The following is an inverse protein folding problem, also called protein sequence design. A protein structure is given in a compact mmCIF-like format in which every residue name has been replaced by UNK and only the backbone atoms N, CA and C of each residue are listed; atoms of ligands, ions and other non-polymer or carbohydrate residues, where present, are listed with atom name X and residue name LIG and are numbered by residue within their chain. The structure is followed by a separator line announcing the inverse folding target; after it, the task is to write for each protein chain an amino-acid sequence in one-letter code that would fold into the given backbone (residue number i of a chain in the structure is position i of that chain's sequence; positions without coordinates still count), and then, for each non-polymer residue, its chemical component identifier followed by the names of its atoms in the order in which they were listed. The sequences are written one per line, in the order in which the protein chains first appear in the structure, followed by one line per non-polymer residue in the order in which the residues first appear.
data_IF_425045708696
#
_entry.id   IF_425045708696
#
_cell.length_a   1.000
_cell.length_b   1.000
_cell.length_c   1.000
_cell.angle_alpha   90.00
_cell.angle_beta   90.00
_cell.angle_gamma   90.00
#
_symmetry.space_group_name_H-M   'P 1'
#
loop_
_entity.id
_entity.type
_entity.pdbx_description
1 polymer ?
#
# COMPACT_ATOMS: atom_id res chain seq x y z
N UNK A 1 33.39 -15.41 33.52
CA UNK A 1 32.08 -14.53 32.70
C UNK A 1 33.00 -14.39 31.55
N UNK A 2 32.99 -15.25 30.42
CA UNK A 2 33.69 -15.00 29.16
C UNK A 2 32.51 -14.37 28.08
N UNK A 3 33.33 -13.04 27.61
CA UNK A 3 32.76 -12.27 26.96
C UNK A 3 32.50 -12.23 25.34
N UNK A 4 31.31 -12.67 24.84
CA UNK A 4 31.02 -12.58 23.83
C UNK A 4 31.47 -12.40 22.58
N UNK A 5 32.10 -11.05 22.41
CA UNK A 5 32.65 -10.08 21.63
C UNK A 5 34.11 -9.75 21.57
N UNK A 6 34.92 -9.79 20.56
CA UNK A 6 36.39 -9.19 20.13
C UNK A 6 36.26 -7.70 20.09
N UNK A 7 36.84 -6.61 20.97
CA UNK A 7 37.26 -5.02 20.12
C UNK A 7 38.24 -5.09 19.79
N UNK A 8 38.27 -4.09 18.56
CA UNK A 8 39.34 -4.18 17.57
C UNK A 8 39.45 -2.52 17.68
N UNK A 9 40.33 -1.92 17.88
CA UNK A 9 40.59 0.04 17.42
C UNK A 9 41.37 -0.54 16.05
N UNK A 10 40.88 0.74 15.46
CA UNK A 10 41.15 1.26 13.74
C UNK A 10 41.81 2.12 14.22
N UNK A 11 42.72 2.04 13.40
CA UNK A 11 43.38 3.42 13.50
C UNK A 11 43.36 3.84 11.97
N UNK A 12 42.71 4.72 11.67
CA UNK A 12 43.08 5.31 9.91
C UNK A 12 44.18 6.70 9.90
N UNK A 13 45.15 6.27 9.07
CA UNK A 13 46.18 7.47 8.38
C UNK A 13 44.97 8.65 7.85
N UNK A 14 45.15 9.71 8.65
CA UNK A 14 44.53 11.00 8.00
C UNK A 14 42.96 10.71 8.53
N UNK A 15 42.69 11.35 9.65
CA UNK A 15 41.49 12.87 10.11
C UNK A 15 42.31 13.60 11.14
N UNK A 16 42.05 14.79 11.32
CA UNK A 16 42.18 15.33 12.53
C UNK A 16 41.56 15.65 13.39
N UNK A 17 40.39 14.98 13.18
CA UNK A 17 39.23 15.05 14.63
C UNK A 17 39.68 13.91 15.44
N UNK A 18 39.46 13.83 16.87
CA UNK A 18 39.88 13.32 18.15
C UNK A 18 39.35 11.86 17.91
N UNK A 19 38.60 10.97 17.57
CA UNK A 19 37.56 10.25 17.23
C UNK A 19 38.27 9.34 17.02
N UNK A 20 38.10 7.91 18.09
CA UNK A 20 38.53 6.51 17.94
C UNK A 20 37.16 5.48 17.44
N UNK A 21 37.78 5.07 16.05
CA UNK A 21 36.65 4.49 15.68
C UNK A 21 37.25 2.22 16.46
N UNK A 22 36.17 2.52 16.89
CA UNK A 22 36.39 0.72 17.11
C UNK A 22 35.51 -0.10 16.45
N UNK A 23 35.81 -1.12 16.25
CA UNK A 23 35.64 -2.42 15.53
C UNK A 23 34.80 -3.70 16.53
N UNK A 24 33.57 -3.61 16.67
CA UNK A 24 32.91 -4.74 17.14
C UNK A 24 33.07 -6.11 16.51
N UNK A 25 33.42 -7.23 17.03
CA UNK A 25 33.30 -8.57 16.41
C UNK A 25 32.36 -9.53 17.62
N UNK A 26 31.67 -10.29 16.85
CA UNK A 26 30.93 -10.90 17.46
C UNK A 26 31.97 -12.31 17.15
N UNK A 27 31.74 -13.15 18.69
CA UNK A 27 33.03 -13.72 17.82
C UNK A 27 32.24 -15.44 17.27
N UNK A 28 32.12 -15.68 16.00
CA UNK A 28 31.51 -16.72 15.27
C UNK A 28 31.75 -18.12 16.34
N UNK A 29 30.43 -19.00 16.44
CA UNK A 29 30.73 -20.44 16.98
C UNK A 29 30.96 -20.70 15.37
N UNK A 30 32.20 -21.69 15.01
CA UNK A 30 32.77 -21.91 13.98
C UNK A 30 31.57 -23.68 14.29
N UNK A 31 30.92 -23.97 13.36
CA UNK A 31 30.41 -25.34 12.65
C UNK A 31 30.74 -25.35 11.14
N UNK A 32 31.75 -26.97 11.21
CA UNK A 32 32.48 -26.53 9.70
C UNK A 32 31.76 -27.37 8.90
N UNK A 33 30.13 -27.20 8.20
CA UNK A 33 30.15 -28.07 7.23
C UNK A 33 28.57 -27.50 6.11
N UNK A 34 29.07 -26.73 5.42
CA UNK A 34 28.26 -26.31 4.47
C UNK A 34 28.90 -25.26 2.91
N UNK A 35 30.17 -25.78 2.19
CA UNK A 35 30.45 -25.07 1.41
C UNK A 35 29.17 -24.70 -0.20
N UNK A 36 28.48 -23.58 0.06
CA UNK A 36 27.51 -23.31 -0.95
C UNK A 36 27.63 -21.70 -1.53
N UNK A 37 28.08 -21.66 -2.54
CA UNK A 37 28.54 -20.07 -3.00
C UNK A 37 27.90 -18.80 -2.97
N UNK A 38 26.27 -19.01 -2.94
CA UNK A 38 25.55 -18.07 -3.46
C UNK A 38 24.60 -17.96 -2.52
N UNK A 39 24.51 -17.38 -1.43
CA UNK A 39 24.29 -16.52 -0.21
C UNK A 39 24.98 -16.15 0.95
N UNK A 40 25.64 -15.07 0.31
CA UNK A 40 26.77 -14.36 1.80
C UNK A 40 25.63 -12.56 1.48
N UNK A 41 24.71 -13.16 3.14
CA UNK A 41 24.32 -11.91 3.62
C UNK A 41 25.03 -10.92 3.92
N UNK A 42 25.71 -9.63 3.86
CA UNK A 42 26.73 -8.85 4.29
C UNK A 42 26.21 -8.85 6.09
N UNK A 43 26.94 -9.55 7.00
CA UNK A 43 27.08 -9.50 7.93
C UNK A 43 27.33 -8.05 8.30
N UNK A 44 26.25 -7.16 8.92
CA UNK A 44 26.03 -5.66 8.87
C UNK A 44 27.60 -5.20 9.17
N UNK A 45 28.10 -4.61 9.32
CA UNK A 45 29.09 -3.60 9.49
C UNK A 45 28.61 -2.41 10.55
N UNK A 46 28.91 -2.87 11.78
CA UNK A 46 28.64 -1.69 12.94
C UNK A 46 30.03 -1.22 13.17
N UNK A 47 30.00 -0.43 13.55
CA UNK A 47 30.69 0.51 13.90
C UNK A 47 30.57 1.42 14.64
N UNK A 48 30.79 1.27 15.54
CA UNK A 48 30.61 2.38 17.29
C UNK A 48 31.62 3.41 17.21
N UNK A 49 31.13 4.87 16.62
CA UNK A 49 31.96 6.01 16.73
C UNK A 49 31.86 6.37 18.35
N UNK A 50 32.62 6.33 19.11
CA UNK A 50 33.02 6.81 20.83
C UNK A 50 33.81 8.32 20.25
N UNK A 51 32.80 9.32 20.31
CA UNK A 51 33.22 10.60 20.77
C UNK A 51 33.59 11.06 22.07
N UNK A 52 35.01 11.22 22.36
CA UNK A 52 35.57 11.52 23.51
C UNK A 52 34.86 13.14 24.05
N UNK A 53 34.19 13.24 25.11
CA UNK A 53 33.42 14.29 26.04
C UNK A 53 33.77 15.68 25.37
N UNK A 54 32.42 15.80 25.26
CA UNK A 54 33.03 17.69 24.38
C UNK A 54 33.42 18.62 25.47
N UNK A 55 33.79 19.68 25.03
CA UNK A 55 34.95 20.71 26.10
C UNK A 55 33.71 21.73 25.69
N UNK A 56 33.46 22.29 26.90
CA UNK A 56 32.37 23.35 26.91
C UNK A 56 32.24 24.22 25.71
N UNK A 57 31.13 24.20 24.88
CA UNK A 57 30.43 25.22 23.94
C UNK A 57 30.58 24.83 22.56
N UNK A 58 30.31 23.34 22.12
CA UNK A 58 30.30 22.74 20.54
C UNK A 58 28.92 23.27 20.98
N UNK A 59 27.89 22.73 19.46
CA UNK A 59 26.36 22.58 19.65
C UNK A 59 26.45 21.45 19.70
N UNK A 60 25.28 20.66 20.18
CA UNK A 60 24.87 19.72 20.36
C UNK A 60 24.21 19.02 19.26
N UNK A 61 24.43 17.71 18.42
CA UNK A 61 24.09 17.66 17.92
C UNK A 61 22.65 17.00 18.06
N UNK A 62 21.88 17.99 17.75
CA UNK A 62 20.73 17.36 17.86
C UNK A 62 20.15 17.09 16.43
N UNK A 63 19.87 15.88 16.32
CA UNK A 63 19.18 15.45 14.58
C UNK A 63 19.41 16.41 14.05
N UNK A 64 20.26 16.84 13.03
CA UNK A 64 19.85 17.64 11.73
C UNK A 64 18.97 17.01 10.74
N UNK A 65 17.30 17.67 11.08
CA UNK A 65 16.77 17.04 9.80
C UNK A 65 16.94 16.92 8.55
N UNK A 66 17.24 16.15 7.91
CA UNK A 66 17.41 15.82 6.38
C UNK A 66 15.99 16.02 6.20
N UNK A 67 15.37 16.89 5.37
CA UNK A 67 14.26 16.96 4.76
C UNK A 67 14.32 16.45 3.47
N UNK A 68 14.31 15.02 3.95
CA UNK A 68 14.37 13.91 2.59
C UNK A 68 13.36 14.70 1.34
N UNK A 69 13.86 14.87 -0.40
CA UNK A 69 13.36 15.21 -1.17
C UNK A 69 12.11 14.10 -1.18
N UNK A 70 10.86 15.05 -1.74
CA UNK A 70 9.40 15.57 -1.97
C UNK A 70 9.46 13.72 -2.65
N UNK A 71 8.83 12.78 -2.05
CA UNK A 71 8.45 11.21 -1.95
C UNK A 71 9.00 10.15 -1.80
N UNK A 72 10.37 10.46 -1.12
CA UNK A 72 10.94 9.13 -0.24
C UNK A 72 10.39 9.07 1.08
N UNK A 73 9.75 10.43 1.73
CA UNK A 73 8.60 9.23 3.35
C UNK A 73 7.60 8.77 2.52
N UNK A 74 7.00 8.87 1.18
CA UNK A 74 5.71 7.95 1.07
C UNK A 74 6.25 6.65 0.38
N UNK A 75 7.39 6.72 -0.64
CA UNK A 75 7.30 5.03 -0.87
C UNK A 75 8.01 4.60 0.63
N UNK A 76 8.96 4.97 1.71
CA UNK A 76 8.81 4.71 2.61
C UNK A 76 7.51 4.08 3.74
N UNK A 77 6.57 4.78 3.31
CA UNK A 77 5.51 4.69 4.21
C UNK A 77 4.66 3.05 3.04
N UNK A 78 4.59 3.14 1.85
CA UNK A 78 3.86 2.15 0.79
C UNK A 78 4.73 0.99 1.52
N UNK A 79 5.88 0.84 1.23
CA UNK A 79 6.88 0.03 1.60
C UNK A 79 6.42 -0.78 2.90
N UNK A 80 6.73 -0.16 4.23
CA UNK A 80 6.01 -0.62 5.36
C UNK A 80 4.50 -1.04 5.52
N UNK A 81 3.79 -0.73 4.63
CA UNK A 81 2.29 -1.01 4.92
C UNK A 81 1.72 -1.94 3.78
N UNK A 82 2.46 -2.47 2.74
CA UNK A 82 3.03 -3.62 1.91
C UNK A 82 3.05 -4.59 2.82
N UNK A 83 4.67 -4.32 3.37
CA UNK A 83 5.13 -5.80 4.20
C UNK A 83 4.30 -5.52 5.46
N UNK A 84 3.71 -5.17 5.91
CA UNK A 84 2.78 -5.20 6.86
C UNK A 84 1.60 -5.91 6.46
N UNK A 85 0.91 -5.72 5.35
CA UNK A 85 -0.29 -6.49 4.98
C UNK A 85 0.35 -7.83 4.59
N UNK A 86 1.20 -7.93 3.64
CA UNK A 86 2.02 -9.39 3.45
C UNK A 86 2.43 -10.13 4.51
N UNK A 87 2.60 -9.21 5.46
CA UNK A 87 3.28 -10.18 7.29
C UNK A 87 1.78 -10.49 7.65
N UNK A 88 0.64 -9.93 7.82
CA UNK A 88 -1.06 -10.42 8.17
C UNK A 88 -1.59 -11.51 7.16
N UNK A 89 -1.34 -11.26 5.72
CA UNK A 89 -1.66 -11.90 4.90
C UNK A 89 -0.95 -13.69 4.75
N UNK A 90 0.26 -13.38 5.55
CA UNK A 90 1.07 -14.80 5.57
C UNK A 90 0.69 -15.18 6.93
N UNK A 91 0.34 -14.67 7.93
CA UNK A 91 0.12 -14.96 9.45
C UNK A 91 -1.34 -15.81 9.11
N UNK A 92 -2.67 -15.24 8.33
CA UNK A 92 -3.75 -15.21 8.23
C UNK A 92 -3.75 -16.90 7.27
N UNK A 93 -2.37 -17.31 6.20
CA UNK A 93 -2.75 -18.39 5.43
C UNK A 93 -1.64 -19.11 6.66
N UNK A 94 -1.04 -19.48 7.20
CA UNK A 94 -0.33 -20.22 8.65
C UNK A 94 -1.44 -20.79 9.63
N UNK A 95 -2.34 -19.65 9.60
CA UNK A 95 -3.68 -20.19 10.30
C UNK A 95 -4.38 -20.71 9.87
N UNK A 96 -5.15 -20.50 8.86
CA UNK A 96 -5.80 -21.55 7.68
C UNK A 96 -5.27 -22.89 7.95
N UNK A 97 -3.76 -22.79 7.25
CA UNK A 97 -3.49 -23.98 6.72
C UNK A 97 -2.94 -24.99 8.13
N UNK A 98 -3.01 -24.33 9.52
CA UNK A 98 -3.42 -25.28 11.11
C UNK A 98 -4.20 -25.79 11.49
N UNK A 99 -5.36 -25.12 10.56
CA UNK A 99 -7.24 -25.16 10.54
C UNK A 99 -7.37 -26.53 10.29
N UNK A 100 -6.99 -26.57 8.60
CA UNK A 100 -7.08 -27.19 7.57
C UNK A 100 -6.26 -28.89 8.06
N UNK A 101 -5.10 -28.62 8.55
CA UNK A 101 -4.55 -29.63 9.25
C UNK A 101 -5.04 -30.40 10.87
N UNK A 102 -5.95 -29.53 11.63
CA UNK A 102 -6.54 -30.10 12.46
C UNK A 102 -7.90 -30.65 11.55
N UNK A 103 -8.37 -30.51 10.71
CA UNK A 103 -9.41 -31.17 10.23
C UNK A 103 -8.80 -32.25 9.69
N UNK A 104 -7.71 -32.55 9.14
CA UNK A 104 -7.46 -34.08 8.70
C UNK A 104 -6.58 -34.90 9.67
N UNK A 105 -6.39 -34.31 10.71
CA UNK A 105 -6.32 -34.62 11.60
C UNK A 105 -7.43 -35.69 12.38
N UNK A 106 -8.41 -34.57 12.82
CA UNK A 106 -9.53 -35.06 13.35
C UNK A 106 -10.35 -36.28 12.31
N UNK A 107 -10.66 -36.02 10.57
CA UNK A 107 -10.89 -36.85 9.81
C UNK A 107 -10.49 -38.73 10.22
N UNK A 108 -8.68 -38.02 10.36
CA UNK A 108 -7.70 -39.46 10.25
C UNK A 108 -8.54 -40.36 11.71
N UNK A 109 -8.47 -39.47 12.69
CA UNK A 109 -8.89 -40.14 14.11
C UNK A 109 -10.22 -40.69 13.82
N UNK A 110 -11.25 -39.52 12.90
CA UNK A 110 -12.40 -40.26 13.01
C UNK A 110 -12.60 -41.28 12.21
N UNK A 111 -11.64 -41.90 10.93
CA UNK A 111 -11.18 -42.88 10.33
C UNK A 111 -10.59 -43.79 11.03
N UNK A 112 -9.55 -43.55 11.65
CA UNK A 112 -9.31 -44.92 12.46
C UNK A 112 -10.40 -45.13 13.70
N UNK A 113 -10.81 -44.41 14.54
CA UNK A 113 -11.83 -44.70 15.60
C UNK A 113 -13.10 -45.57 14.91
N UNK A 114 -13.51 -45.25 13.79
CA UNK A 114 -14.21 -46.73 12.64
C UNK A 114 -13.84 -47.28 12.44
N UNK A 115 -12.47 -47.45 12.02
CA UNK A 115 -11.45 -49.07 11.65
C UNK A 115 -11.61 -49.97 13.04
N UNK A 116 -11.34 -48.88 14.52
CA UNK A 116 -11.58 -49.80 15.44
C UNK A 116 -12.81 -49.95 16.13
N UNK A 117 -13.29 -49.46 15.70
CA UNK A 117 -15.52 -50.18 15.46
C UNK A 117 -15.92 -51.27 15.00
N UNK A 118 -15.50 -51.42 13.43
CA UNK A 118 -15.23 -52.52 12.41
C UNK A 118 -14.39 -53.62 13.17
N UNK A 119 -13.02 -53.75 13.58
CA UNK A 119 -12.26 -54.69 13.96
C UNK A 119 -13.03 -55.63 15.27
N UNK A 120 -13.41 -54.51 16.62
CA UNK A 120 -13.89 -54.78 17.34
C UNK A 120 -15.59 -54.96 17.41
N UNK A 121 -16.03 -54.75 16.35
CA UNK A 121 -17.83 -55.59 16.15
C UNK A 121 -17.48 -57.19 15.01
N UNK A 122 -16.23 -57.11 14.34
CA UNK A 122 -15.69 -58.43 13.47
C UNK A 122 -15.43 -59.60 14.65
N UNK A 123 -14.70 -59.02 15.74
CA UNK A 123 -14.35 -59.79 16.70
C UNK A 123 -15.57 -60.73 17.40
N UNK A 124 -16.50 -59.09 17.68
CA UNK A 124 -17.83 -60.14 17.80
C UNK A 124 -18.43 -60.88 17.41
N UNK A 125 -18.44 -60.76 16.06
CA UNK A 125 -19.00 -61.10 14.49
C UNK A 125 -18.57 -62.78 14.71
N UNK A 126 -17.18 -62.94 15.17
CA UNK A 126 -16.47 -64.15 14.55
C UNK A 126 -17.26 -64.89 15.90
N UNK A 127 -17.41 -64.53 16.96
CA UNK A 127 -18.04 -65.52 18.45
C UNK A 127 -19.32 -65.92 18.33
N UNK A 128 -20.26 -64.59 17.41
CA UNK A 128 -21.49 -64.96 17.16
C UNK A 128 -21.65 -65.84 16.08
N UNK A 129 -21.52 -67.13 15.48
CA UNK A 129 -22.47 -67.91 14.58
C UNK A 129 -24.32 -68.19 14.97
N UNK A 130 -24.86 -67.12 13.95
CA UNK A 130 -25.97 -67.99 13.78
C UNK A 130 -26.55 -67.30 12.65
N UNK A 131 -27.65 -67.62 11.38
CA UNK A 131 -27.56 -68.10 10.09
C UNK A 131 -28.06 -67.87 8.75
N UNK A 132 -27.59 -67.84 8.16
CA UNK A 132 -28.48 -68.22 6.86
C UNK A 132 -29.41 -66.91 6.31
N UNK A 133 -29.41 -65.86 5.40
CA UNK A 133 -30.54 -65.56 4.78
C UNK A 133 -31.88 -65.55 4.86
N UNK A 134 -32.80 -64.41 5.23
CA UNK A 134 -33.95 -64.17 4.49
C UNK A 134 -34.23 -62.84 3.78
N UNK A 135 -34.88 -63.42 2.76
CA UNK A 135 -35.40 -62.63 1.88
C UNK A 135 -36.32 -61.76 2.50
N UNK A 136 -36.56 -60.35 1.38
CA UNK A 136 -37.46 -59.29 1.74
C UNK A 136 -38.70 -59.83 1.06
N UNK A 137 -39.68 -60.49 2.13
CA UNK A 137 -41.10 -59.77 1.97
C UNK A 137 -41.40 -59.11 2.12
N UNK A 138 -42.09 -58.23 0.71
CA UNK A 138 -42.94 -57.02 1.02
C UNK A 138 -44.73 -57.59 1.19
N UNK A 139 -44.35 -57.05 2.39
CA UNK A 139 -46.21 -57.63 2.49
C UNK A 139 -47.13 -56.21 2.07
N UNK A 140 -47.44 -56.94 0.94
CA UNK A 140 -48.62 -56.29 0.60
C UNK A 140 -50.62 -56.58 1.19
N UNK A 141 -50.75 -55.18 1.48
CA UNK A 141 -51.79 -55.49 2.66
C UNK A 141 -52.91 -56.25 1.94
N UNK A 142 -53.19 -57.71 2.54
CA UNK A 142 -54.48 -58.35 2.31
C UNK A 142 -55.73 -57.96 2.32
N UNK A 143 -56.50 -57.45 1.58
CA UNK A 143 -57.70 -56.78 1.68
C UNK A 143 -58.39 -58.88 0.97
N UNK A 144 -58.62 -59.10 2.19
CA UNK A 144 -59.02 -60.97 2.08
C UNK A 144 -60.52 -60.76 2.99
N UNK A 145 -61.71 -60.38 1.98
CA UNK A 145 -62.95 -61.40 2.06
C UNK A 145 -63.27 -61.61 3.44
N UNK A 146 -63.96 -60.66 4.19
CA UNK A 146 -64.17 -60.95 4.95
C UNK A 146 -66.04 -61.37 4.56
N UNK A 147 -66.14 -62.11 3.77
CA UNK A 147 -67.78 -62.90 3.37
C UNK A 147 -67.54 -63.77 3.13
N UNK A 148 -67.89 -64.68 3.90
CA UNK A 148 -68.19 -66.20 4.21
C UNK A 148 -68.11 -66.98 5.51
N UNK A 149 -67.73 -66.35 6.52
CA UNK A 149 -67.70 -67.28 7.73
C UNK A 149 -68.71 -67.63 8.45
N UNK A 150 -70.42 -66.71 8.15
CA UNK A 150 -71.94 -66.98 8.54
C UNK A 150 -72.67 -67.97 8.31
N UNK A 151 -72.59 -68.92 7.17
CA UNK A 151 -73.37 -69.65 6.39
C UNK A 151 -73.19 -71.19 6.63
N UNK A 152 -72.20 -71.42 7.00
CA UNK A 152 -71.63 -73.22 7.60
C UNK A 152 -72.63 -73.73 8.70
N UNK A 153 -73.05 -72.93 9.89
CA UNK A 153 -73.06 -73.35 11.25
C UNK A 153 -74.70 -73.53 11.61
N UNK A 154 -75.62 -73.44 10.63
CA UNK A 154 -77.05 -73.98 10.45
C UNK A 154 -77.41 -75.09 9.77
N UNK A 155 -76.58 -75.92 9.48
CA UNK A 155 -76.16 -77.62 8.49
C UNK A 155 -76.26 -78.89 9.29
N UNK A 156 -75.73 -78.25 11.15
CA UNK A 156 -75.36 -79.59 11.68
C UNK A 156 -76.54 -79.24 12.91
N UNK A 157 -77.88 -79.49 12.83
CA UNK A 157 -79.14 -79.66 13.60
C UNK A 157 -79.25 -81.43 13.30
N UNK A 158 -78.14 -82.33 14.27
CA UNK A 158 -78.80 -83.15 14.31
C UNK A 158 -80.01 -83.27 15.51
N UNK A 159 -81.27 -83.37 14.52
CA UNK A 159 -82.41 -83.64 15.31
C UNK A 159 -82.56 -85.37 15.88
N UNK A 160 -81.80 -85.51 17.07
CA UNK A 160 -81.92 -86.30 17.87
C UNK A 160 -83.38 -86.70 18.21
N UNK A 161 -83.93 -87.23 17.32
CA UNK A 161 -85.76 -87.72 17.30
C UNK A 161 -85.69 -89.02 18.95
N UNK A 162 -86.33 -87.77 19.89
CA UNK A 162 -86.24 -88.01 21.50
C UNK A 162 -87.66 -89.41 21.41
N UNK A 163 -87.05 -90.23 21.52
CA UNK A 163 -87.89 -91.24 21.99
C UNK A 163 -88.24 -91.03 23.38
N UNK A 164 -89.56 -90.20 23.43
CA UNK A 164 -90.27 -90.31 24.76
C UNK A 164 -91.13 -91.21 25.55
N UNK A 165 -90.28 -92.39 25.85
CA UNK A 165 -90.69 -93.47 27.00
C UNK A 165 -89.79 -93.70 27.79
N UNK A 166 -90.27 -93.85 29.21
CA UNK A 166 -89.56 -93.59 30.42
C UNK A 166 -88.81 -92.17 31.40
N UNK A 167 -89.60 -91.82 32.19
CA UNK A 167 -88.91 -90.60 33.17
C UNK A 167 -87.51 -90.51 33.37
N UNK A 168 -86.59 -91.70 32.72
CA UNK A 168 -85.50 -91.70 33.60
C UNK A 168 -84.68 -91.02 32.00
N UNK A 169 -85.00 -91.45 30.82
CA UNK A 169 -84.28 -90.87 29.64
C UNK A 169 -84.62 -89.57 29.41
N UNK A 170 -85.66 -89.15 29.98
CA UNK A 170 -85.89 -87.37 29.79
C UNK A 170 -84.62 -86.52 31.13
N UNK A 171 -84.51 -87.50 32.07
CA UNK A 171 -83.63 -86.61 32.91
C UNK A 171 -81.95 -86.87 32.51
N UNK A 172 -81.33 -88.00 31.91
CA UNK A 172 -81.00 -88.15 31.24
C UNK A 172 -80.29 -87.11 29.55
N UNK A 173 -81.39 -87.18 29.62
CA UNK A 173 -81.41 -86.04 27.82
C UNK A 173 -80.87 -84.88 28.55
N UNK A 174 -82.05 -84.07 29.53
CA UNK A 174 -81.79 -82.68 30.28
C UNK A 174 -80.63 -82.63 30.70
N UNK A 175 -79.34 -83.49 31.26
CA UNK A 175 -78.17 -83.37 31.45
C UNK A 175 -77.58 -83.40 30.49
N UNK A 176 -77.37 -84.28 29.47
CA UNK A 176 -76.40 -83.61 28.48
C UNK A 176 -76.76 -82.67 27.88
N UNK A 177 -77.69 -82.32 27.56
CA UNK A 177 -77.86 -80.31 26.87
C UNK A 177 -78.00 -79.73 27.76
N UNK A 178 -77.59 -79.85 29.01
CA UNK A 178 -77.40 -78.77 30.06
C UNK A 178 -75.54 -78.83 30.28
N UNK A 179 -74.84 -80.30 30.01
CA UNK A 179 -73.85 -80.59 29.69
C UNK A 179 -73.28 -79.53 28.72
N UNK A 180 -74.04 -79.97 27.70
CA UNK A 180 -73.59 -78.93 26.00
C UNK A 180 -73.90 -77.68 25.99
N UNK A 181 -74.65 -77.28 26.90
CA UNK A 181 -75.09 -75.28 27.05
C UNK A 181 -73.85 -74.89 27.81
N UNK A 182 -73.38 -75.40 29.01
CA UNK A 182 -72.45 -75.29 29.90
C UNK A 182 -70.98 -75.21 28.90
N UNK A 183 -70.63 -76.37 28.29
CA UNK A 183 -69.45 -76.63 27.52
C UNK A 183 -69.73 -75.42 26.34
N UNK A 184 -70.53 -75.13 25.36
CA UNK A 184 -70.59 -74.18 24.34
C UNK A 184 -70.26 -72.54 25.46
N UNK A 185 -70.88 -72.55 26.32
CA UNK A 185 -70.86 -71.52 27.00
C UNK A 185 -69.56 -70.69 27.52
N UNK A 186 -68.91 -71.78 28.40
CA UNK A 186 -67.23 -71.85 28.59
C UNK A 186 -66.51 -71.52 27.38
N UNK A 187 -66.66 -72.43 26.03
CA UNK A 187 -65.95 -72.58 24.48
C UNK A 187 -66.27 -70.92 23.95
N UNK A 188 -67.25 -70.27 24.32
CA UNK A 188 -67.58 -69.01 23.79
C UNK A 188 -67.36 -67.70 24.82
N UNK A 189 -67.07 -68.14 26.03
CA UNK A 189 -65.79 -67.53 26.73
C UNK A 189 -64.79 -67.35 26.57
N UNK A 190 -63.72 -68.06 26.15
CA UNK A 190 -62.50 -68.29 25.98
C UNK A 190 -62.64 -68.13 24.55
N UNK A 191 -63.06 -68.10 23.53
CA UNK A 191 -63.72 -67.32 22.55
C UNK A 191 -63.43 -65.68 22.49
N UNK A 192 -63.98 -65.56 23.43
CA UNK A 192 -64.64 -63.69 23.29
C UNK A 192 -62.84 -63.28 23.89
N UNK A 193 -62.51 -63.81 25.11
CA UNK A 193 -61.18 -63.74 25.63
C UNK A 193 -59.67 -64.02 25.23
N UNK A 194 -59.89 -64.93 23.85
CA UNK A 194 -59.08 -64.87 22.89
C UNK A 194 -59.02 -64.04 21.71
N UNK A 195 -60.15 -63.65 21.47
CA UNK A 195 -60.67 -62.00 20.11
C UNK A 195 -60.00 -60.94 20.92
N UNK A 196 -60.44 -60.58 22.58
CA UNK A 196 -59.98 -59.25 23.36
C UNK A 196 -58.37 -59.20 23.10
N UNK A 197 -57.92 -60.39 23.76
CA UNK A 197 -56.09 -60.38 23.50
C UNK A 197 -56.49 -60.10 22.84
N UNK A 198 -56.12 -60.80 21.02
CA UNK A 198 -55.78 -60.25 19.66
C UNK A 198 -55.87 -58.91 19.61
N UNK A 199 -56.99 -58.08 19.85
CA UNK A 199 -57.73 -57.17 19.68
C UNK A 199 -56.76 -55.93 20.46
N UNK A 200 -56.54 -56.63 21.91
CA UNK A 200 -55.54 -55.23 22.42
C UNK A 200 -54.24 -55.59 21.72
N UNK A 201 -53.85 -56.48 21.62
CA UNK A 201 -52.29 -56.45 20.67
C UNK A 201 -52.42 -56.00 19.79
N UNK A 202 -53.36 -56.02 18.92
CA UNK A 202 -53.20 -55.57 17.16
C UNK A 202 -53.22 -53.58 17.92
N UNK A 203 -54.18 -53.48 18.17
CA UNK A 203 -54.42 -52.20 18.57
C UNK A 203 -52.64 -51.62 19.47
N UNK A 204 -52.32 -52.84 20.46
CA UNK A 204 -50.53 -52.03 20.42
C UNK A 204 -49.65 -51.77 19.42
N UNK A 205 -49.85 -52.78 18.84
CA UNK A 205 -49.42 -52.71 17.23
C UNK A 205 -49.41 -51.16 16.93
N UNK A 206 -50.90 -51.51 16.36
CA UNK A 206 -50.94 -50.21 15.46
C UNK A 206 -50.46 -48.36 16.31
N UNK A 207 -50.69 -48.40 17.87
CA UNK A 207 -49.95 -47.31 18.58
C UNK A 207 -48.79 -47.06 18.35
N UNK A 208 -48.11 -48.24 18.15
CA UNK A 208 -46.68 -48.17 18.30
C UNK A 208 -45.83 -47.68 16.96
N UNK A 209 -46.87 -47.94 15.89
CA UNK A 209 -46.76 -48.03 14.21
C UNK A 209 -46.96 -46.39 13.86
N UNK A 210 -47.75 -46.18 14.48
CA UNK A 210 -48.36 -44.35 14.66
C UNK A 210 -47.44 -43.60 15.62
N UNK A 211 -46.88 -43.54 16.65
CA UNK A 211 -45.98 -43.19 17.35
C UNK A 211 -44.65 -42.63 16.58
N UNK A 212 -44.02 -44.04 15.72
CA UNK A 212 -42.80 -44.09 14.97
C UNK A 212 -43.06 -43.29 13.72
N UNK A 213 -44.61 -43.75 13.17
CA UNK A 213 -44.95 -42.74 12.05
C UNK A 213 -44.54 -41.27 12.18
N UNK A 214 -45.18 -40.78 13.58
CA UNK A 214 -45.27 -39.78 13.91
C UNK A 214 -43.64 -38.51 13.88
N UNK A 215 -42.82 -39.82 14.73
CA UNK A 215 -41.49 -39.04 15.05
C UNK A 215 -40.89 -38.91 13.74
N UNK A 216 -41.19 -40.12 12.58
CA UNK A 216 -40.86 -39.96 11.15
C UNK A 216 -40.97 -38.74 10.69
N UNK A 217 -42.08 -38.63 10.11
CA UNK A 217 -43.10 -37.03 10.04
C UNK A 217 -42.09 -36.06 10.77
N UNK A 218 -42.01 -35.78 11.94
CA UNK A 218 -41.14 -34.39 12.77
C UNK A 218 -39.98 -34.32 11.90
N UNK A 219 -38.92 -35.77 11.86
CA UNK A 219 -37.84 -35.71 11.47
C UNK A 219 -37.99 -35.19 10.40
N UNK A 220 -38.14 -35.78 9.37
CA UNK A 220 -38.63 -34.80 7.86
C UNK A 220 -39.14 -33.66 7.57
N UNK A 221 -39.82 -33.28 8.78
CA UNK A 221 -40.09 -31.71 8.69
C UNK A 221 -38.76 -30.88 9.30
N UNK A 222 -38.09 -31.43 9.95
CA UNK A 222 -37.20 -30.64 10.33
C UNK A 222 -36.11 -30.49 9.65
N UNK A 223 -35.70 -31.64 8.85
CA UNK A 223 -34.55 -32.04 7.49
C UNK A 223 -35.68 -31.21 5.89
N UNK A 224 -36.69 -31.08 6.13
CA UNK A 224 -37.24 -30.35 4.46
C UNK A 224 -36.41 -28.83 5.29
N UNK A 225 -37.13 -28.27 6.51
CA UNK A 225 -36.70 -27.44 6.93
C UNK A 225 -35.08 -26.64 6.59
N UNK A 226 -34.59 -27.50 7.63
CA UNK A 226 -32.88 -27.50 7.02
C UNK A 226 -32.77 -27.45 5.49
N UNK A 227 -33.01 -27.96 4.62
CA UNK A 227 -32.92 -28.21 3.49
C UNK A 227 -33.00 -27.14 3.03
N UNK A 228 -34.83 -26.52 3.00
CA UNK A 228 -34.54 -24.76 2.41
C UNK A 228 -34.02 -24.18 3.23
N UNK A 229 -32.98 -23.55 4.30
CA UNK A 229 -32.38 -22.61 4.62
C UNK A 229 -31.12 -22.81 4.16
N UNK A 230 -30.50 -23.92 3.69
CA UNK A 230 -29.46 -23.66 2.65
C UNK A 230 -29.91 -23.51 1.72
N UNK A 231 -30.99 -24.35 0.64
CA UNK A 231 -31.19 -23.74 -0.27
C UNK A 231 -31.21 -22.05 -0.56
N UNK A 232 -31.59 -21.31 0.54
CA UNK A 232 -31.91 -19.96 0.57
C UNK A 232 -30.30 -19.15 0.74
N UNK A 233 -29.43 -20.05 1.50
CA UNK A 233 -28.20 -19.43 1.27
C UNK A 233 -27.54 -19.41 0.24
N UNK A 234 -27.51 -20.69 -0.28
CA UNK A 234 -26.99 -21.17 -1.70
C UNK A 234 -27.66 -19.89 -2.91
N UNK A 235 -28.45 -19.74 -2.95
CA UNK A 235 -29.30 -18.52 -3.56
C UNK A 235 -29.32 -17.18 -3.54
N UNK A 236 -28.75 -16.87 -2.06
CA UNK A 236 -28.28 -15.81 -1.51
C UNK A 236 -26.68 -15.71 -1.85
N UNK A 237 -25.98 -16.44 -2.12
CA UNK A 237 -24.71 -16.43 -2.30
C UNK A 237 -24.22 -16.46 -3.77
N UNK A 238 -24.96 -16.71 -4.52
CA UNK A 238 -24.95 -17.41 -6.09
C UNK A 238 -25.77 -15.82 -6.53
N UNK A 239 -26.17 -14.99 -5.68
CA UNK A 239 -26.97 -13.67 -6.43
C UNK A 239 -25.58 -12.74 -5.87
N UNK A 240 -24.89 -12.89 -4.62
CA UNK A 240 -24.07 -12.06 -4.27
C UNK A 240 -22.73 -12.25 -5.62
N UNK A 241 -22.21 -13.79 -6.12
CA UNK A 241 -21.41 -13.82 -6.63
C UNK A 241 -21.72 -13.42 -8.17
N UNK A 242 -22.99 -13.32 -8.91
CA UNK A 242 -23.23 -12.34 -9.94
C UNK A 242 -22.78 -11.22 -9.79
N UNK A 243 -23.58 -10.32 -8.67
CA UNK A 243 -23.72 -9.30 -8.57
C UNK A 243 -21.76 -8.71 -8.70
N UNK A 244 -21.13 -9.18 -7.54
CA UNK A 244 -19.78 -9.35 -7.66
C UNK A 244 -18.76 -9.54 -9.00
N UNK A 245 -19.52 -10.19 -9.82
CA UNK A 245 -18.87 -10.53 -11.54
C UNK A 245 -19.14 -9.59 -11.85
N UNK A 246 -20.59 -8.81 -12.14
CA UNK A 246 -21.18 -7.76 -12.63
C UNK A 246 -20.50 -6.24 -12.65
N UNK A 247 -20.06 -6.26 -11.10
CA UNK A 247 -19.42 -5.02 -10.64
C UNK A 247 -17.53 -5.34 -11.33
N UNK A 248 -17.43 -6.83 -11.23
CA UNK A 248 -15.63 -7.06 -11.61
C UNK A 248 -15.51 -6.50 -13.40
N UNK A 249 -16.64 -6.98 -14.10
CA UNK A 249 -16.80 -7.07 -15.56
C UNK A 249 -16.85 -5.42 -15.78
N UNK A 250 -17.62 -4.12 -14.76
CA UNK A 250 -18.17 -3.11 -15.07
C UNK A 250 -16.72 -2.51 -15.06
N UNK A 251 -15.90 -2.48 -13.78
CA UNK A 251 -14.61 -1.57 -13.62
C UNK A 251 -13.30 -2.63 -14.64
N UNK A 252 -13.69 -3.79 -15.20
CA UNK A 252 -12.66 -3.61 -16.13
C UNK A 252 -13.04 -3.14 -17.39
N UNK A 253 -13.92 -2.51 -17.93
CA UNK A 253 -14.53 -2.28 -18.77
C UNK A 253 -13.95 -0.41 -18.63
N UNK A 254 -14.40 -0.08 -17.15
CA UNK A 254 -13.49 1.72 -16.91
C UNK A 254 -12.55 1.64 -16.86
N UNK A 255 -11.82 0.15 -16.16
CA UNK A 255 -10.18 0.41 -16.76
C UNK A 255 -9.71 0.59 -18.23
N UNK A 256 -10.32 -0.23 -19.05
CA UNK A 256 -9.86 0.04 -20.30
C UNK A 256 -10.26 1.26 -20.98
N UNK A 257 -11.67 1.72 -20.77
CA UNK A 257 -11.91 3.31 -20.88
C UNK A 257 -10.44 3.90 -20.30
N UNK A 258 -10.20 4.31 -19.46
CA UNK A 258 -8.95 4.91 -18.78
C UNK A 258 -7.61 4.70 -19.62
N UNK A 259 -7.47 3.48 -20.23
CA UNK A 259 -6.06 2.85 -20.84
C UNK A 259 -6.54 3.94 -22.62
N UNK A 260 -7.70 3.83 -22.84
CA UNK A 260 -7.99 4.36 -23.67
C UNK A 260 -8.01 5.31 -24.20
N UNK A 261 -8.61 6.11 -22.99
CA UNK A 261 -8.41 7.78 -22.93
C UNK A 261 -6.91 8.16 -22.60
N UNK A 262 -5.77 7.53 -21.93
CA UNK A 262 -4.84 8.23 -21.77
C UNK A 262 -3.92 7.70 -22.78
N UNK A 263 -4.38 6.81 -23.55
CA UNK A 263 -3.34 6.85 -25.12
C UNK A 263 -4.22 7.42 -25.88
N UNK A 264 -5.66 8.52 -25.76
CA UNK A 264 -5.69 9.60 -26.89
C UNK A 264 -5.50 10.44 -26.07
N UNK A 265 -4.92 11.01 -24.96
CA UNK A 265 -4.30 12.03 -24.20
C UNK A 265 -2.81 12.02 -24.29
N UNK A 266 -2.10 10.91 -24.92
CA UNK A 266 -0.91 10.78 -25.42
C UNK A 266 0.08 12.24 -26.06
N UNK A 267 -0.85 12.76 -27.28
CA UNK A 267 -0.54 13.51 -28.22
C UNK A 267 -0.49 14.91 -27.43
N UNK A 268 -2.00 14.96 -26.76
CA UNK A 268 -1.70 15.85 -25.61
C UNK A 268 -0.41 16.14 -24.55
N UNK A 269 -0.16 15.36 -23.84
CA UNK A 269 1.10 15.64 -23.21
C UNK A 269 2.44 15.44 -23.51
N UNK A 270 2.39 14.93 -24.89
CA UNK A 270 3.72 14.89 -25.95
C UNK A 270 3.81 16.84 -25.93
N UNK A 271 2.22 17.16 -26.57
CA UNK A 271 2.52 18.69 -26.98
C UNK A 271 2.83 19.52 -25.72
N UNK A 272 2.40 19.33 -24.51
CA UNK A 272 2.56 19.34 -22.81
C UNK A 272 4.16 19.52 -22.84
N UNK A 273 5.10 18.68 -22.75
CA UNK A 273 6.30 18.49 -22.84
C UNK A 273 7.14 19.29 -23.74
N UNK A 274 6.62 19.14 -24.87
CA UNK A 274 7.18 20.12 -26.28
C UNK A 274 6.86 21.57 -25.69
N UNK A 275 5.77 22.54 -25.36
CA UNK A 275 5.49 23.66 -24.42
C UNK A 275 6.30 23.64 -23.37
N UNK A 276 6.28 22.43 -22.39
CA UNK A 276 7.00 23.37 -20.99
C UNK A 276 9.01 23.07 -21.65
N UNK A 277 9.53 22.32 -22.31
CA UNK A 277 10.72 22.51 -22.87
C UNK A 277 10.71 24.16 -23.50
N UNK A 278 9.91 24.61 -24.74
CA UNK A 278 9.48 26.01 -25.09
C UNK A 278 10.04 27.00 -24.04
N UNK A 279 8.64 26.40 -23.15
CA UNK A 279 8.82 28.03 -21.49
C UNK A 279 10.08 27.67 -21.38
N UNK A 280 10.94 26.44 -21.22
CA UNK A 280 12.06 26.36 -20.10
C UNK A 280 13.39 27.21 -21.24
N UNK A 281 13.47 27.24 -22.53
CA UNK A 281 14.37 27.89 -23.15
C UNK A 281 13.97 29.25 -23.32
N UNK A 282 12.79 29.41 -23.14
CA UNK A 282 12.73 31.09 -23.31
C UNK A 282 12.68 32.20 -21.68
N UNK A 283 12.69 30.79 -20.60
CA UNK A 283 13.40 31.37 -19.32
C UNK A 283 15.14 31.94 -19.40
N UNK A 284 15.70 30.70 -19.73
CA UNK A 284 17.49 30.71 -20.20
C UNK A 284 17.57 31.96 -21.26
N UNK A 285 16.78 32.21 -22.16
CA UNK A 285 16.83 33.35 -23.05
C UNK A 285 16.79 34.81 -22.43
N UNK A 286 15.49 34.24 -21.60
CA UNK A 286 15.34 36.08 -20.63
C UNK A 286 15.88 36.25 -19.74
N UNK A 287 17.33 35.55 -19.19
CA UNK A 287 17.99 34.96 -17.95
C UNK A 287 19.08 36.05 -18.53
N UNK A 288 19.45 35.31 -19.56
CA UNK A 288 20.46 35.56 -20.31
C UNK A 288 20.67 37.34 -21.12
N UNK A 289 19.15 37.21 -21.80
CA UNK A 289 19.36 39.52 -21.99
C UNK A 289 19.53 39.98 -20.90
N UNK A 290 18.80 39.46 -19.19
CA UNK A 290 19.12 40.24 -18.05
C UNK A 290 20.37 40.51 -17.64
N UNK A 291 20.98 39.52 -18.04
CA UNK A 291 22.42 39.43 -17.66
C UNK A 291 23.31 40.20 -18.66
N UNK A 292 23.38 40.29 -19.79
CA UNK A 292 23.84 41.68 -21.34
C UNK A 292 23.12 42.49 -20.67
N UNK A 293 22.06 42.99 -20.28
CA UNK A 293 21.20 44.31 -19.69
C UNK A 293 22.13 44.67 -18.61
N UNK A 294 22.22 44.09 -17.50
CA UNK A 294 23.56 44.37 -16.92
C UNK A 294 24.34 44.75 -16.33
N UNK A 295 25.44 44.07 -17.35
CA UNK A 295 26.51 44.29 -18.39
C UNK A 295 26.56 45.41 -18.81
N UNK A 296 26.13 45.77 -19.90
CA UNK A 296 25.42 47.67 -20.53
C UNK A 296 25.58 48.44 -19.38
N UNK A 297 24.44 47.97 -18.35
CA UNK A 297 23.97 49.15 -17.50
C UNK A 297 25.42 49.35 -16.69
N UNK A 298 26.52 48.55 -16.31
CA UNK A 298 27.65 48.57 -15.40
C UNK A 298 28.37 49.38 -16.54
N UNK A 299 28.64 48.92 -17.88
CA UNK A 299 29.39 49.83 -18.77
C UNK A 299 29.22 51.14 -18.57
N UNK A 300 27.87 51.67 -19.22
CA UNK A 300 27.61 52.84 -19.06
C UNK A 300 28.00 53.52 -17.30
N UNK A 301 27.42 52.73 -16.64
CA UNK A 301 27.61 53.58 -15.74
C UNK A 301 29.21 54.05 -15.09
N UNK A 302 30.17 53.07 -15.99
CA UNK A 302 31.60 53.08 -15.32
C UNK A 302 31.55 54.52 -16.74
N UNK A 303 31.05 54.66 -17.69
CA UNK A 303 31.18 55.96 -18.85
C UNK A 303 31.38 56.98 -17.94
N UNK A 304 29.82 57.09 -17.14
CA UNK A 304 29.36 58.32 -16.44
C UNK A 304 30.27 58.64 -15.57
N UNK A 305 30.76 57.65 -14.53
CA UNK A 305 32.18 58.31 -13.84
C UNK A 305 33.06 58.44 -14.34
N UNK A 306 33.75 57.87 -15.26
CA UNK A 306 34.68 58.49 -15.93
C UNK A 306 34.75 60.24 -16.49
N UNK A 307 33.51 60.34 -17.24
CA UNK A 307 32.98 61.42 -18.10
C UNK A 307 32.96 62.44 -16.13
N UNK A 308 32.55 62.22 -15.17
CA UNK A 308 32.69 63.42 -14.26
C UNK A 308 33.71 63.26 -13.73
N UNK A 309 34.55 62.28 -13.82
CA UNK A 309 36.46 62.11 -13.21
C UNK A 309 37.09 63.13 -14.52
N UNK A 310 36.80 63.36 -15.59
CA UNK A 310 37.32 64.31 -16.70
C UNK A 310 36.59 65.77 -16.72
N UNK A 311 35.93 65.97 -15.81
CA UNK A 311 34.70 67.10 -15.83
C UNK A 311 35.06 67.69 -14.65
N UNK A 312 35.38 67.11 -13.59
CA UNK A 312 35.94 67.53 -12.02
C UNK A 312 37.36 67.68 -12.36
N UNK A 313 38.58 67.28 -13.30
CA UNK A 313 40.07 67.47 -13.33
C UNK A 313 39.81 68.96 -14.61
N UNK A 314 38.88 68.70 -15.53
CA UNK A 314 39.22 69.84 -16.14
C UNK A 314 38.57 71.54 -15.50
N UNK A 315 37.37 71.25 -14.71
CA UNK A 315 37.19 72.56 -13.75
C UNK A 315 38.19 72.98 -12.59
N UNK A 316 39.33 72.11 -12.28
CA UNK A 316 40.67 72.22 -11.84
C UNK A 316 41.47 72.75 -12.81
N UNK A 317 41.46 72.48 -14.08
CA UNK A 317 42.47 72.97 -14.63
C UNK A 317 41.69 75.12 -14.97
N UNK A 318 40.24 74.78 -15.31
CA UNK A 318 39.92 75.97 -15.52
C UNK A 318 40.33 77.15 -14.14
N UNK A 319 40.16 76.78 -13.16
CA UNK A 319 40.30 77.72 -11.87
C UNK A 319 41.64 78.08 -11.94
N UNK A 320 42.60 76.93 -11.95
CA UNK A 320 43.95 77.55 -12.44
C UNK A 320 44.42 78.58 -13.18
N UNK A 321 43.66 78.22 -15.04
CA UNK A 321 43.91 79.44 -15.60
C UNK A 321 43.48 80.29 -15.19
N UNK A 322 42.05 80.77 -14.64
CA UNK A 322 41.72 82.14 -13.74
C UNK A 322 42.76 82.44 -12.90
N UNK A 323 43.70 81.67 -12.09
CA UNK A 323 44.68 82.43 -10.89
C UNK A 323 45.81 82.75 -11.83
N UNK A 324 46.21 82.15 -12.60
CA UNK A 324 47.51 82.70 -13.75
C UNK A 324 46.49 83.78 -14.79
N UNK A 325 45.27 83.74 -15.00
CA UNK A 325 45.74 85.32 -15.83
C UNK A 325 45.28 86.11 -14.82
N UNK A 326 44.02 86.44 -13.74
CA UNK A 326 44.61 87.29 -12.14
C UNK A 326 45.84 87.77 -12.37
N UNK A 327 46.93 86.93 -12.11
CA UNK A 327 48.80 86.83 -11.67
C UNK A 327 48.93 87.84 -12.80
N UNK A 328 48.53 87.50 -14.09
CA UNK A 328 49.24 88.31 -15.65
C UNK A 328 48.50 89.62 -15.56
N UNK A 329 47.17 89.90 -15.14
CA UNK A 329 46.46 91.10 -15.33
C UNK A 329 47.06 91.87 -14.60
N UNK A 330 47.46 91.50 -13.18
CA UNK A 330 48.16 91.92 -11.69
C UNK A 330 49.48 92.64 -12.67
N UNK A 331 50.48 91.59 -13.03
CA UNK A 331 51.82 91.89 -13.23
C UNK A 331 51.23 93.12 -14.25
N UNK A 332 50.18 92.80 -15.57
CA UNK A 332 50.05 93.90 -16.46
C UNK A 332 49.89 95.58 -16.01
N UNK A 333 49.33 95.56 -15.20
CA UNK A 333 48.99 96.55 -14.33
C UNK A 333 49.95 97.27 -13.47
N UNK A 334 50.82 96.42 -12.72
CA UNK A 334 51.97 96.57 -12.42
C UNK A 334 53.26 97.48 -13.19
N UNK A 335 53.60 96.62 -14.14
CA UNK A 335 54.09 97.19 -15.72
C UNK A 335 53.69 98.35 -16.14
N UNK A 336 52.42 98.79 -16.03
CA UNK A 336 51.66 100.00 -16.57
C UNK A 336 52.28 101.42 -15.94
N UNK A 337 51.97 100.66 -14.67
CA UNK A 337 52.11 101.80 -13.37
C UNK A 337 54.00 102.18 -13.70
N UNK A 338 54.28 101.16 -13.87
CA UNK A 338 56.08 101.44 -14.14
C UNK A 338 56.19 102.27 -15.43
N UNK A 339 56.26 101.90 -16.30
CA UNK A 339 56.15 102.36 -17.57
C UNK A 339 55.30 103.78 -17.56
N UNK A 340 54.28 104.37 -16.86
CA UNK A 340 53.94 105.85 -16.59
C UNK A 340 54.86 106.49 -15.85
N UNK A 341 55.37 105.87 -14.42
CA UNK A 341 56.52 106.33 -14.12
C UNK A 341 57.49 107.06 -14.89
N UNK A 342 57.96 106.22 -15.56
CA UNK A 342 59.35 106.08 -16.15
C UNK A 342 58.68 107.63 -17.38
N UNK A 343 58.08 107.36 -17.92
CA UNK A 343 57.46 108.61 -18.84
C UNK A 343 57.23 109.76 -18.52
N UNK A 344 56.50 109.83 -17.08
CA UNK A 344 56.98 111.10 -15.88
C UNK A 344 58.22 111.67 -15.98
N UNK A 345 59.00 110.51 -14.98
CA UNK A 345 60.37 110.98 -15.45
C UNK A 345 61.17 111.09 -16.52
N UNK A 346 60.84 110.82 -18.17
CA UNK A 346 61.35 111.54 -19.38
C UNK A 346 60.44 112.87 -19.26
N UNK A 347 59.47 113.16 -18.83
CA UNK A 347 58.65 114.29 -19.29
C UNK A 347 59.04 115.69 -18.40
N UNK A 348 59.75 115.15 -17.51
CA UNK A 348 60.18 116.22 -16.68
C UNK A 348 61.68 116.71 -16.60
N UNK A 349 62.32 116.24 -17.06
CA UNK A 349 63.70 116.74 -17.71
C UNK A 349 63.63 117.31 -18.07
N UNK A 350 64.42 119.30 -18.24
CA UNK A 350 64.36 120.07 -18.90
C UNK A 350 65.82 119.67 -19.67
N UNK A 351 65.84 119.26 -21.01
CA UNK A 351 66.67 119.37 -22.08
C UNK A 351 67.19 118.44 -22.89
N UNK A 352 66.13 117.27 -22.70
CA UNK A 352 66.70 115.97 -23.63
C UNK A 352 65.47 116.12 -24.27
N UNK A 353 66.18 116.24 -25.69
CA UNK A 353 65.51 115.63 -26.85
C UNK A 353 64.69 114.34 -27.28
N UNK A 354 63.46 114.41 -27.63
CA UNK A 354 62.23 113.03 -27.88
C UNK A 354 63.08 111.86 -28.77
N UNK A 355 63.32 110.99 -28.46
CA UNK A 355 63.43 109.51 -28.99
C UNK A 355 62.57 108.59 -28.34
N UNK A 356 61.32 108.64 -29.25
CA UNK A 356 60.23 107.62 -28.20
C UNK A 356 60.32 105.85 -28.64
N UNK A 357 60.36 105.34 -27.84
CA UNK A 357 60.35 103.85 -27.42
C UNK A 357 59.46 103.26 -28.89
N UNK A 358 60.45 102.27 -29.52
CA UNK A 358 59.47 101.68 -30.68
C UNK A 358 59.26 100.69 -30.04
N UNK A 359 57.43 100.89 -30.35
CA UNK A 359 56.83 99.41 -30.34
C UNK A 359 57.35 98.06 -30.68
N UNK A 360 57.81 96.79 -29.89
CA UNK A 360 58.13 96.02 -29.79
C UNK A 360 56.88 95.29 -30.02
N UNK A 361 56.91 94.55 -31.62
CA UNK A 361 55.46 93.69 -32.18
C UNK A 361 55.69 92.39 -30.94
N UNK A 362 54.14 92.33 -30.47
CA UNK A 362 54.14 90.65 -29.61
C UNK A 362 54.72 89.92 -30.94
N UNK A 363 55.18 88.77 -30.41
CA UNK A 363 55.77 87.85 -30.83
C UNK A 363 54.57 86.48 -31.26
N UNK A 364 54.47 86.63 -32.26
CA UNK A 364 53.17 85.87 -32.79
C UNK A 364 53.87 83.95 -32.68
N UNK A 365 53.02 83.55 -31.35
CA UNK A 365 52.75 82.44 -31.04
C UNK A 365 52.55 81.52 -32.38
N UNK A 366 52.74 80.90 -33.47
CA UNK A 366 52.26 80.13 -34.43
C UNK A 366 51.80 79.08 -33.43
N UNK A 367 51.31 78.57 -33.32
CA UNK A 367 50.77 77.30 -33.59
C UNK A 367 51.75 76.04 -33.76
N UNK A 368 51.59 75.90 -32.80
CA UNK A 368 52.50 74.17 -31.96
C UNK A 368 51.28 73.30 -32.04
N UNK A 369 50.65 72.31 -33.17
CA UNK A 369 49.51 71.95 -32.87
C UNK A 369 49.98 70.75 -31.91
N UNK A 370 50.20 70.67 -30.72
CA UNK A 370 50.40 69.65 -29.62
C UNK A 370 49.07 68.71 -30.40
N UNK A 371 49.06 67.41 -30.95
CA UNK A 371 48.74 66.78 -30.54
C UNK A 371 48.40 65.89 -29.47
N UNK A 372 47.48 66.15 -28.90
CA UNK A 372 46.79 65.10 -27.43
C UNK A 372 46.76 64.16 -27.74
N UNK A 373 47.46 62.81 -27.31
CA UNK A 373 47.03 61.83 -27.37
C UNK A 373 46.49 61.77 -26.43
N UNK A 374 45.31 60.62 -25.74
CA UNK A 374 44.90 60.37 -24.56
C UNK A 374 45.93 59.18 -23.55
N UNK A 375 45.92 59.88 -22.49
CA UNK A 375 46.50 58.46 -21.80
C UNK A 375 45.96 57.71 -21.64
N UNK A 376 46.06 56.43 -22.41
CA UNK A 376 45.58 55.42 -22.66
C UNK A 376 45.44 54.14 -23.64
N UNK A 377 45.61 54.65 -24.90
CA UNK A 377 45.81 53.32 -26.32
C UNK A 377 47.09 52.50 -25.84
N UNK A 378 47.27 51.97 -25.01
CA UNK A 378 47.85 50.77 -24.61
C UNK A 378 47.65 49.09 -24.15
N UNK A 379 46.95 48.80 -25.79
CA UNK A 379 46.29 47.71 -25.27
C UNK A 379 46.03 47.10 -27.11
N UNK A 380 46.98 46.25 -27.19
CA UNK A 380 46.88 45.38 -28.54
C UNK A 380 45.80 44.78 -28.65
N UNK A 381 44.63 45.23 -29.87
CA UNK A 381 43.95 44.17 -29.97
C UNK A 381 43.96 43.03 -30.65
N UNK A 382 43.42 41.75 -30.20
CA UNK A 382 43.69 40.44 -30.73
C UNK A 382 43.33 40.06 -32.12
N UNK A 383 44.44 40.27 -32.80
CA UNK A 383 43.48 39.73 -34.28
C UNK A 383 42.80 38.63 -34.28
N UNK A 384 41.71 38.83 -34.89
CA UNK A 384 40.75 37.63 -35.29
C UNK A 384 41.12 36.51 -36.46
N UNK A 385 41.90 35.99 -36.33
CA UNK A 385 42.33 34.75 -37.82
C UNK A 385 40.81 34.47 -37.94
N UNK A 386 40.20 35.02 -38.82
CA UNK A 386 39.26 34.10 -39.47
C UNK A 386 39.67 32.69 -40.80
N UNK A 387 39.58 31.90 -40.15
CA UNK A 387 39.79 30.45 -40.75
C UNK A 387 38.54 30.18 -41.53
N UNK A 388 38.27 30.20 -42.97
CA UNK A 388 37.30 30.17 -43.72
C UNK A 388 37.09 28.46 -43.78
N UNK A 389 36.24 28.20 -43.40
CA UNK A 389 35.62 26.58 -43.68
C UNK A 389 34.22 26.82 -44.87
#
# INVERSE_FOLDING_TARGET
MNSLCTLQQLHPELDPEHVKTLRLTLREDHSPERNDPTKIKPVGRAFALISSRPLRGSRPLNSELIKSTEGDEEIIKIYLKAKAEDKANHEWNVSQLRSEVRHIQEARTSIQNLRKDFDGNASKFMQNKCPQNKVYEEKQNGAEHYRDSWRSTVADGQEEELEIDNGKSLRETAQRLYTKLQEAEKKQQAERRMYEDKLSKCQQEAEQSIRARREAEQNATEHQREVEELRRLMASMENEHQGLRRKLKENEEELDRMKTQKMQDGPLQTRCEELEKTVSGLKEKIHHLDDMLKSQQRKVRQMIEQLQNSRTAMQEKDILIQELREKVSWLQAENLELQDKLEHFVSTQPGHTSYHPRSHPRPNLQNVKKVYLPPGSGRPFPLIKLVET
#
